data_IF_888414558899
#
_entry.id   IF_888414558899
#
_cell.length_a   1.000
_cell.length_b   1.000
_cell.length_c   1.000
_cell.angle_alpha   90.00
_cell.angle_beta   90.00
_cell.angle_gamma   90.00
#
_symmetry.space_group_name_H-M   'P 1'
#
loop_
_entity.id
_entity.type
_entity.pdbx_description
1 polymer ?
#
# COMPACT_ATOMS: atom_id res chain seq x y z
N UNK A 1 11.27 9.75 0.12
CA UNK A 1 11.64 8.57 -0.65
C UNK A 1 11.63 6.87 0.00
N UNK A 2 11.67 6.32 -1.05
CA UNK A 2 11.10 4.74 -0.10
C UNK A 2 12.68 4.41 1.22
N UNK A 3 13.67 4.95 0.55
CA UNK A 3 14.67 4.48 1.59
C UNK A 3 13.90 4.66 3.06
N UNK A 4 13.14 6.05 2.89
CA UNK A 4 12.97 6.67 4.38
C UNK A 4 11.54 6.05 4.42
N UNK A 5 10.75 5.62 4.19
CA UNK A 5 9.34 5.03 4.18
C UNK A 5 9.84 3.50 5.23
N UNK A 6 10.74 2.82 4.74
CA UNK A 6 10.72 1.77 5.26
C UNK A 6 11.55 1.43 6.63
N UNK A 7 11.07 0.76 7.29
CA UNK A 7 12.33 0.73 8.42
C UNK A 7 12.96 0.32 8.49
N UNK A 8 14.54 0.70 9.12
CA UNK A 8 15.44 0.63 9.02
C UNK A 8 16.31 -0.49 10.37
N UNK A 9 14.64 -0.56 11.18
CA UNK A 9 14.96 -1.42 12.73
C UNK A 9 14.31 -2.50 12.74
N UNK A 10 13.38 -2.40 12.09
CA UNK A 10 12.11 -3.96 12.42
C UNK A 10 12.06 -4.64 11.30
N UNK A 11 11.80 -5.80 11.26
CA UNK A 11 12.04 -6.65 10.20
C UNK A 11 10.92 -6.18 9.54
N UNK A 12 11.05 -6.50 7.92
CA UNK A 12 10.07 -5.75 6.82
C UNK A 12 9.89 -7.18 5.61
N UNK A 13 9.02 -6.95 5.73
CA UNK A 13 8.31 -7.44 4.31
C UNK A 13 7.19 -7.13 3.32
N UNK A 14 7.30 -7.59 2.22
CA UNK A 14 6.45 -7.11 1.02
C UNK A 14 5.96 -7.87 -0.04
N UNK A 15 4.89 -8.43 -0.39
CA UNK A 15 4.00 -8.69 -1.34
C UNK A 15 3.45 -7.96 -2.50
N UNK A 16 4.09 -8.06 -3.66
CA UNK A 16 3.85 -7.22 -4.94
C UNK A 16 2.50 -7.78 -5.46
N UNK A 17 1.72 -7.31 -6.02
CA UNK A 17 0.73 -8.10 -6.68
C UNK A 17 1.05 -9.12 -7.53
N UNK A 18 1.09 -10.63 -7.50
CA UNK A 18 1.67 -11.79 -8.37
C UNK A 18 2.85 -12.16 -7.76
N UNK A 19 3.44 -11.31 -7.09
CA UNK A 19 4.97 -11.72 -6.81
C UNK A 19 4.78 -12.62 -5.24
N UNK A 20 6.25 -13.61 -5.32
CA UNK A 20 6.39 -14.02 -3.86
C UNK A 20 6.90 -13.09 -3.47
N UNK A 21 6.56 -13.62 -1.73
CA UNK A 21 6.99 -12.59 -0.72
C UNK A 21 8.98 -12.42 -0.68
N UNK A 22 8.92 -11.03 -0.32
CA UNK A 22 10.15 -10.57 -0.17
C UNK A 22 9.99 -10.14 1.50
N UNK A 23 11.30 -10.43 1.67
CA UNK A 23 11.70 -10.34 3.63
C UNK A 23 13.10 -9.57 3.39
N UNK A 24 13.26 -8.66 4.33
CA UNK A 24 14.19 -7.86 4.71
C UNK A 24 14.32 -6.72 3.91
N UNK A 25 14.99 -5.76 4.13
CA UNK A 25 15.00 -4.56 3.56
C UNK A 25 15.43 -3.99 2.62
N UNK A 26 16.65 -4.81 2.52
CA UNK A 26 17.59 -4.77 1.17
C UNK A 26 16.85 -5.17 -0.28
N UNK A 27 16.24 -6.18 -0.10
CA UNK A 27 15.57 -6.65 -1.34
C UNK A 27 14.02 -6.31 -1.25
N UNK A 28 13.70 -5.61 -0.28
CA UNK A 28 12.40 -5.03 -0.22
C UNK A 28 12.59 -3.38 -1.15
N UNK A 29 13.21 -2.68 -0.70
CA UNK A 29 14.16 -1.45 -1.01
C UNK A 29 13.62 -1.35 -2.49
N UNK A 30 15.11 -2.77 -3.08
CA UNK A 30 15.40 -2.74 -4.24
C UNK A 30 14.50 -3.31 -5.23
N UNK A 31 13.21 -3.92 -4.35
CA UNK A 31 12.17 -4.32 -5.24
C UNK A 31 11.13 -2.93 -5.84
N UNK A 32 11.60 -1.99 -4.96
CA UNK A 32 10.29 -0.99 -5.26
C UNK A 32 11.39 0.13 -5.97
N UNK A 33 13.04 0.02 -6.15
CA UNK A 33 14.05 0.57 -7.07
C UNK A 33 13.00 0.54 -8.00
N UNK A 34 13.06 -1.11 -8.66
CA UNK A 34 13.40 -1.96 -9.63
C UNK A 34 11.96 -1.64 -10.43
N UNK A 35 11.12 -1.45 -9.89
CA UNK A 35 9.73 -1.23 -10.25
C UNK A 35 9.48 0.48 -10.74
N UNK A 36 10.16 1.21 -10.19
CA UNK A 36 9.69 2.47 -9.93
C UNK A 36 10.64 3.08 -11.51
N UNK A 37 11.86 2.40 -11.43
CA UNK A 37 13.06 2.55 -12.68
C UNK A 37 12.39 1.90 -13.69
N UNK A 38 11.41 0.75 -13.76
CA UNK A 38 10.66 -0.09 -15.22
C UNK A 38 9.64 1.19 -15.48
N UNK A 39 9.04 1.96 -14.73
CA UNK A 39 8.04 3.25 -15.33
C UNK A 39 7.28 2.54 -15.15
N UNK A 40 6.26 2.45 -13.75
CA UNK A 40 5.91 1.61 -13.40
C UNK A 40 4.62 2.49 -13.52
N UNK A 41 3.46 2.50 -13.82
CA UNK A 41 2.06 3.54 -13.96
C UNK A 41 1.70 3.97 -12.35
N UNK A 42 1.24 5.57 -12.29
CA UNK A 42 1.31 5.73 -11.62
C UNK A 42 -0.08 4.97 -10.29
N UNK A 43 -0.08 4.96 -9.08
CA UNK A 43 -0.36 4.24 -8.07
C UNK A 43 -1.28 5.05 -7.37
N UNK A 44 -2.84 5.23 -7.25
CA UNK A 44 -3.33 6.27 -6.27
C UNK A 44 -4.16 5.59 -5.20
N UNK A 45 -3.51 6.18 -4.22
CA UNK A 45 -4.81 5.07 -2.72
C UNK A 45 -5.66 6.23 -2.64
N UNK A 46 -6.78 5.13 -2.38
CA UNK A 46 -8.35 5.38 -2.18
C UNK A 46 -8.70 4.71 -0.68
N UNK A 47 -9.71 6.04 -0.42
CA UNK A 47 -10.05 5.73 0.93
C UNK A 47 -9.70 4.78 1.94
N UNK A 48 -8.33 5.41 2.48
CA UNK A 48 -7.31 5.04 3.33
C UNK A 48 -8.45 4.77 5.01
N UNK A 49 -8.09 3.24 5.11
CA UNK A 49 -8.69 3.07 6.97
C UNK A 49 -7.74 3.11 7.50
N UNK A 50 -7.42 3.45 8.45
CA UNK A 50 -6.35 3.61 9.40
C UNK A 50 -7.20 2.96 10.84
N UNK A 51 -6.38 1.89 11.22
CA UNK A 51 -6.42 0.75 12.47
C UNK A 51 -5.12 1.15 13.20
N UNK A 52 -5.22 1.53 14.34
CA UNK A 52 -4.39 2.00 15.48
C UNK A 52 -4.23 0.93 16.38
N UNK A 53 -3.20 0.32 16.61
CA UNK A 53 -2.54 -0.44 17.65
C UNK A 53 -1.35 -0.26 18.80
N UNK A 54 -1.82 0.48 19.67
CA UNK A 54 -0.43 1.00 20.22
C UNK A 54 0.42 2.05 19.11
N UNK A 55 1.92 1.28 19.38
CA UNK A 55 2.95 2.07 18.28
C UNK A 55 2.59 1.23 16.87
N UNK A 56 1.74 0.27 16.85
CA UNK A 56 1.32 -0.15 15.55
C UNK A 56 0.13 0.19 14.89
N UNK A 57 -0.07 0.87 13.13
CA UNK A 57 -1.22 0.97 12.69
C UNK A 57 -1.11 0.26 11.63
N UNK A 58 -2.24 -0.07 11.19
CA UNK A 58 -2.48 -0.93 10.14
C UNK A 58 -3.67 0.10 8.80
N UNK A 59 -3.42 0.04 7.55
CA UNK A 59 -3.70 1.37 6.67
C UNK A 59 -4.26 0.18 5.33
N UNK A 60 -5.91 0.48 5.42
CA UNK A 60 -6.24 -0.86 4.03
C UNK A 60 -6.49 0.44 3.08
N UNK A 61 -5.89 0.07 1.92
CA UNK A 61 -7.08 1.44 1.23
C UNK A 61 -6.30 0.65 -0.45
N UNK A 62 -7.97 1.28 -1.09
CA UNK A 62 -7.76 0.42 -2.61
C UNK A 62 -6.60 1.27 -3.43
N UNK A 63 -5.76 0.47 -4.45
CA UNK A 63 -5.05 1.12 -4.61
C UNK A 63 -5.39 1.33 -6.34
N UNK A 64 -5.45 2.54 -7.24
CA UNK A 64 -6.08 2.76 -8.93
C UNK A 64 -4.50 2.65 -9.61
N UNK A 65 -4.81 1.26 -10.21
CA UNK A 65 -3.91 1.22 -11.54
C UNK A 65 -4.15 1.61 -12.65
N UNK A 66 -4.94 1.97 -13.45
CA UNK A 66 -5.08 2.57 -14.70
C UNK A 66 -6.33 1.84 -15.00
N UNK A 67 -7.36 2.20 -14.54
CA UNK A 67 -8.45 2.21 -13.75
C UNK A 67 -8.81 0.51 -13.55
N UNK A 68 -8.14 -0.25 -12.74
CA UNK A 68 -8.39 -1.12 -12.45
C UNK A 68 -8.00 -0.73 -10.48
N UNK A 69 -8.64 -1.75 -9.88
CA UNK A 69 -8.52 -1.50 -8.40
C UNK A 69 -7.93 -2.90 -7.43
N UNK A 70 -6.80 -2.52 -6.57
CA UNK A 70 -6.21 -3.50 -6.27
C UNK A 70 -6.74 -3.27 -4.39
N UNK A 71 -6.46 -4.12 -4.06
CA UNK A 71 -6.61 -4.35 -2.22
C UNK A 71 -5.09 -3.88 -1.64
N UNK A 72 -4.92 -2.84 -0.95
CA UNK A 72 -3.36 -3.16 -0.31
C UNK A 72 -3.51 -2.94 1.42
N UNK A 73 -2.38 -3.80 1.87
CA UNK A 73 -2.42 -3.86 3.21
C UNK A 73 -1.14 -3.07 3.66
N UNK A 74 -0.98 -2.42 4.52
CA UNK A 74 0.39 -1.65 4.50
C UNK A 74 0.20 -1.25 6.25
N UNK A 75 1.13 -2.09 7.13
CA UNK A 75 1.72 -1.69 7.94
C UNK A 75 2.70 -0.91 8.45
N UNK A 76 2.59 -0.25 9.94
CA UNK A 76 3.71 0.64 10.15
C UNK A 76 3.80 0.84 11.21
N UNK A 77 4.75 1.13 11.87
CA UNK A 77 5.49 0.79 13.41
C UNK A 77 6.22 2.24 13.98
N UNK A 78 5.59 2.85 14.78
CA UNK A 78 6.67 4.03 15.29
C UNK A 78 7.77 3.92 15.90
N UNK A 79 8.46 4.58 15.58
CA UNK A 79 9.90 5.00 15.93
C UNK A 79 10.33 6.19 15.83
N UNK A 80 10.64 6.00 17.28
CA UNK A 80 10.90 8.00 17.82
C UNK A 80 9.47 8.89 17.23
N UNK A 81 9.99 9.58 16.41
CA UNK A 81 8.32 10.55 15.83
C UNK A 81 8.14 10.37 15.16
N UNK A 82 8.41 8.84 14.03
CA UNK A 82 8.28 8.79 12.85
C UNK A 82 7.41 7.37 12.74
N UNK A 83 6.42 7.30 12.13
CA UNK A 83 5.74 6.06 11.37
C UNK A 83 6.90 5.29 10.13
N UNK A 84 6.86 4.31 10.27
CA UNK A 84 7.84 3.67 9.35
C UNK A 84 6.69 2.25 8.84
N UNK A 85 7.24 2.03 7.44
CA UNK A 85 6.59 1.04 7.34
C UNK A 85 7.42 -0.68 7.40
N UNK A 86 6.78 -1.77 7.65
CA UNK A 86 7.29 -3.09 7.70
C UNK A 86 6.27 -3.59 7.30
N UNK A 87 5.36 -3.73 6.59
CA UNK A 87 4.96 -4.63 5.39
C UNK A 87 4.15 -4.18 4.77
N UNK A 88 3.96 -4.57 3.59
CA UNK A 88 2.81 -4.13 2.25
C UNK A 88 2.77 -5.87 1.60
N UNK A 89 1.43 -5.21 1.42
CA UNK A 89 0.99 -6.18 0.33
C UNK A 89 -0.61 -5.75 -0.62
N UNK A 90 -0.19 -5.90 -1.50
CA UNK A 90 -1.40 -5.83 -2.38
C UNK A 90 -1.79 -6.80 -3.15
N UNK A 91 -3.00 -6.67 -3.68
CA UNK A 91 -3.63 -7.78 -4.85
C UNK A 91 -4.88 -7.47 -4.92
N UNK A 92 -5.76 -8.55 -6.48
CA UNK A 92 -6.87 -8.01 -6.93
C UNK A 92 -7.73 -8.30 -6.08
N UNK A 93 -8.93 -7.57 -5.74
CA UNK A 93 -10.27 -7.48 -5.05
C UNK A 93 -11.11 -7.36 -5.85
N UNK A 94 -12.20 -7.53 -5.57
CA UNK A 94 -13.64 -7.58 -5.84
C UNK A 94 -14.45 -6.12 -5.52
N UNK A 95 -13.84 -5.79 -4.74
CA UNK A 95 -14.33 -4.24 -4.43
C UNK A 95 -13.90 -3.30 -5.12
N UNK A 96 -14.42 -1.90 -4.76
CA UNK A 96 -14.05 -0.98 -5.34
C UNK A 96 -14.11 0.32 -4.24
N UNK A 97 -13.71 1.53 -4.55
CA UNK A 97 -14.03 2.56 -3.41
C UNK A 97 -15.68 2.91 -3.80
N UNK A 98 -15.78 3.54 -3.00
CA UNK A 98 -17.35 4.05 -2.47
C UNK A 98 -17.46 5.40 -3.17
N UNK A 99 -16.36 6.23 -3.38
CA UNK A 99 -15.94 7.45 -3.89
C UNK A 99 -15.87 7.30 -5.56
N UNK A 100 -15.70 6.25 -6.14
CA UNK A 100 -15.61 5.92 -7.53
C UNK A 100 -16.41 6.59 -8.46
N UNK A 101 -15.94 7.43 -9.39
CA UNK A 101 -16.93 8.45 -10.31
C UNK A 101 -17.96 7.49 -10.86
N UNK A 102 -17.61 5.98 -10.88
CA UNK A 102 -18.85 5.52 -11.76
C UNK A 102 -20.20 4.68 -10.79
N UNK A 103 -19.26 5.13 -9.26
CA UNK A 103 -20.21 4.66 -8.11
C UNK A 103 -21.13 5.88 -7.87
N UNK A 104 -20.51 7.22 -7.89
CA UNK A 104 -21.46 8.81 -7.75
C UNK A 104 -22.07 8.94 -8.51
N UNK A 105 -22.10 8.14 -10.21
CA UNK A 105 -22.91 8.48 -10.81
C UNK A 105 -24.44 7.94 -10.73
N UNK A 106 -24.33 6.75 -9.73
CA UNK A 106 -25.33 6.21 -9.71
C UNK A 106 -26.98 7.08 -9.03
N UNK A 107 -27.90 7.31 -9.68
CA UNK A 107 -28.69 8.10 -9.01
C UNK A 107 -29.09 7.56 -7.51
N UNK A 108 -29.03 6.37 -7.40
CA UNK A 108 -29.82 6.22 -5.91
C UNK A 108 -29.03 6.51 -4.64
N UNK A 109 -27.59 7.30 -5.16
CA UNK A 109 -26.47 7.51 -4.17
C UNK A 109 -26.86 9.34 -4.03
N UNK A 110 -28.06 9.81 -4.56
CA UNK A 110 -28.40 11.05 -4.24
C UNK A 110 -29.85 11.48 -3.38
#
# INVERSE_FOLDING_TARGET
>A
AMDELWSSKAPVSCIHPGWESLSGREDVVESWRSIIRGGAPAIRCREPEVFLYGNTATVLCYEEVEGDFLIATNVFVREAAAWKMVHHQAGPTRGKPQDDPASEENPQVN
#
